data_IF_337319544673
#
_entry.id   IF_337319544673
#
_cell.length_a   1.000
_cell.length_b   1.000
_cell.length_c   1.000
_cell.angle_alpha   90.00
_cell.angle_beta   90.00
_cell.angle_gamma   90.00
#
_symmetry.space_group_name_H-M   'P 1'
#
loop_
_entity.id
_entity.type
_entity.pdbx_description
1 polymer ?
#
# COMPACT_ATOMS: atom_id res chain seq x y z
N UNK A 1 -14.12 -7.50 -17.27
CA UNK A 1 -12.40 -7.42 -17.06
C UNK A 1 -11.98 -7.17 -15.88
N UNK A 2 -12.34 -6.00 -15.05
CA UNK A 2 -12.51 -6.16 -13.74
C UNK A 2 -12.75 -6.86 -12.72
N UNK A 3 -13.99 -7.25 -13.08
CA UNK A 3 -14.66 -8.65 -11.97
C UNK A 3 -13.64 -9.82 -12.14
N UNK A 4 -13.09 -10.10 -13.26
CA UNK A 4 -12.08 -11.47 -13.54
C UNK A 4 -10.96 -11.04 -12.55
N UNK A 5 -10.31 -10.42 -12.54
CA UNK A 5 -9.09 -9.97 -11.99
C UNK A 5 -9.30 -9.71 -10.35
N UNK A 6 -10.95 -9.10 -9.87
CA UNK A 6 -10.95 -9.59 -8.68
C UNK A 6 -11.37 -10.47 -7.80
N UNK A 7 -11.81 -11.76 -9.20
CA UNK A 7 -11.94 -12.78 -8.21
C UNK A 7 -10.87 -14.16 -8.13
N UNK A 8 -9.95 -13.75 -9.34
CA UNK A 8 -8.79 -14.42 -9.30
C UNK A 8 -7.99 -13.92 -7.96
N UNK A 9 -7.81 -12.58 -7.52
CA UNK A 9 -6.99 -12.34 -6.65
C UNK A 9 -7.73 -12.73 -4.86
N UNK A 10 -9.25 -12.32 -4.84
CA UNK A 10 -9.75 -13.20 -4.00
C UNK A 10 -9.55 -14.65 -3.92
N UNK A 11 -9.45 -15.72 -4.89
CA UNK A 11 -9.21 -16.97 -5.13
C UNK A 11 -7.68 -17.29 -4.32
N UNK A 12 -6.71 -16.33 -4.95
CA UNK A 12 -5.38 -16.22 -4.36
C UNK A 12 -5.23 -15.56 -2.92
N UNK A 13 -6.01 -14.94 -2.27
CA UNK A 13 -6.11 -14.71 -0.61
C UNK A 13 -6.91 -15.64 0.09
N UNK A 14 -7.92 -15.69 -0.07
CA UNK A 14 -8.73 -16.77 0.72
C UNK A 14 -7.84 -18.16 1.69
N UNK A 15 -6.94 -19.08 0.48
CA UNK A 15 -7.00 -20.18 1.23
C UNK A 15 -5.08 -19.27 2.68
N UNK A 16 -5.01 -18.28 2.24
CA UNK A 16 -3.97 -18.34 2.65
C UNK A 16 -4.24 -17.89 4.43
N UNK A 17 -5.31 -17.33 4.77
CA UNK A 17 -5.43 -17.17 6.55
C UNK A 17 -4.81 -17.45 7.45
N UNK A 18 -4.84 -18.58 7.38
CA UNK A 18 -4.29 -19.37 8.47
C UNK A 18 -2.28 -20.06 8.16
N UNK A 19 -1.59 -19.59 7.31
CA UNK A 19 -0.32 -19.91 7.66
C UNK A 19 -0.05 -18.74 8.34
N UNK A 20 1.08 -18.47 9.61
CA UNK A 20 1.58 -17.63 10.28
C UNK A 20 2.85 -16.87 9.01
N UNK A 21 3.72 -17.81 8.97
CA UNK A 21 5.13 -17.57 7.79
C UNK A 21 4.01 -16.79 6.50
N UNK A 22 2.98 -17.05 5.93
CA UNK A 22 2.24 -16.46 4.74
C UNK A 22 1.73 -15.04 4.89
N UNK A 23 1.93 -14.95 6.15
CA UNK A 23 0.69 -13.95 6.95
C UNK A 23 2.12 -12.66 6.86
N UNK A 24 3.19 -13.56 7.62
CA UNK A 24 4.31 -12.42 7.93
C UNK A 24 5.44 -12.26 6.68
N UNK A 25 5.28 -13.12 5.16
CA UNK A 25 5.33 -12.64 4.24
C UNK A 25 4.65 -11.81 3.65
N UNK A 26 3.28 -12.22 3.77
CA UNK A 26 2.39 -11.11 3.22
C UNK A 26 2.90 -9.79 3.78
N UNK A 27 2.57 -9.73 4.26
CA UNK A 27 2.82 -7.94 5.22
C UNK A 27 4.41 -7.25 4.77
N UNK A 28 5.04 -8.31 5.10
CA UNK A 28 6.58 -7.52 4.28
C UNK A 28 6.89 -7.06 3.11
N UNK A 29 5.80 -8.17 2.04
CA UNK A 29 5.95 -7.67 0.95
C UNK A 29 4.83 -7.06 0.12
N UNK A 30 3.54 -6.18 1.22
CA UNK A 30 3.25 -5.44 1.07
C UNK A 30 4.00 -3.94 1.84
N UNK A 31 4.48 -4.19 2.83
CA UNK A 31 5.12 -2.94 3.25
C UNK A 31 6.33 -2.31 2.56
N UNK A 32 7.01 -3.13 1.78
CA UNK A 32 8.14 -2.78 0.79
C UNK A 32 7.19 -2.09 -0.40
N UNK A 33 6.40 -3.37 -0.80
CA UNK A 33 5.48 -2.09 -1.52
C UNK A 33 5.40 -0.77 -1.70
N UNK A 34 4.12 -0.85 -0.49
CA UNK A 34 3.75 0.63 -0.36
C UNK A 34 4.85 1.54 -0.04
N UNK A 35 5.68 1.42 0.41
CA UNK A 35 7.29 1.95 0.36
C UNK A 35 7.75 2.32 -0.42
N UNK A 36 7.53 1.76 -1.52
CA UNK A 36 8.04 2.30 -2.78
C UNK A 36 7.43 2.85 -3.72
N UNK A 37 5.92 3.02 -3.55
CA UNK A 37 4.95 3.87 -3.74
C UNK A 37 4.88 5.01 -3.51
N UNK A 38 4.89 5.47 -2.26
CA UNK A 38 5.52 6.47 -1.15
C UNK A 38 6.14 7.12 -1.85
N UNK A 39 7.48 6.73 -1.85
CA UNK A 39 9.09 7.14 -2.72
C UNK A 39 8.49 7.50 -4.28
N UNK A 40 7.49 7.20 -5.09
CA UNK A 40 7.48 7.59 -6.04
C UNK A 40 6.76 8.95 -6.10
N UNK A 41 5.43 8.40 -5.57
CA UNK A 41 4.67 9.63 -5.01
C UNK A 41 5.05 10.91 -4.88
N UNK A 42 5.88 10.79 -4.02
CA UNK A 42 6.36 12.09 -3.10
C UNK A 42 7.75 12.59 -4.12
N UNK A 43 8.39 11.71 -5.13
CA UNK A 43 9.40 11.90 -6.10
C UNK A 43 8.54 13.20 -6.93
N UNK A 44 7.27 12.65 -7.79
CA UNK A 44 6.47 12.85 -8.47
C UNK A 44 6.08 14.27 -7.75
N UNK A 45 5.55 14.57 -6.40
CA UNK A 45 5.33 16.09 -6.07
C UNK A 45 6.36 16.91 -5.24
N UNK A 46 7.30 16.09 -5.24
CA UNK A 46 8.85 17.02 -5.32
C UNK A 46 8.95 17.41 -6.66
N UNK A 47 9.35 16.90 -7.58
CA UNK A 47 9.08 17.38 -8.75
C UNK A 47 10.55 17.73 -9.54
N UNK A 48 11.32 17.02 -10.34
CA UNK A 48 12.38 17.75 -11.59
C UNK A 48 12.09 18.48 -12.27
N UNK A 49 10.67 19.05 -12.32
CA UNK A 49 10.08 19.79 -13.38
C UNK A 49 9.29 20.78 -13.34
N UNK A 50 9.34 21.96 -13.70
CA UNK A 50 8.25 23.19 -14.17
C UNK A 50 6.77 23.14 -14.05
N UNK A 51 6.08 22.15 -14.06
CA UNK A 51 4.70 21.69 -13.75
C UNK A 51 4.17 21.76 -12.29
N UNK A 52 3.73 23.22 -12.11
CA UNK A 52 3.50 23.22 -10.69
C UNK A 52 2.14 22.23 -10.43
N UNK A 53 2.07 21.38 -9.88
CA UNK A 53 0.64 20.54 -9.60
C UNK A 53 -0.68 21.70 -9.52
N UNK A 54 -1.60 21.72 -10.38
CA UNK A 54 -2.82 22.57 -10.45
C UNK A 54 -3.47 22.49 -8.44
N UNK A 55 -4.36 23.75 -8.11
CA UNK A 55 -4.57 23.38 -6.89
C UNK A 55 -6.00 22.06 -7.05
N UNK A 56 -6.51 21.68 -8.02
CA UNK A 56 -6.89 20.27 -8.35
C UNK A 56 -6.36 19.23 -8.21
N UNK A 57 -5.70 19.25 -8.35
CA UNK A 57 -4.88 17.93 -8.21
C UNK A 57 -4.42 17.45 -7.41
N UNK A 58 -3.91 18.95 -6.19
CA UNK A 58 -3.21 18.95 -4.94
C UNK A 58 -3.77 17.96 -4.29
N UNK A 59 -4.92 18.25 -4.18
CA UNK A 59 -6.10 17.17 -3.09
C UNK A 59 -5.96 15.67 -3.46
N UNK A 60 -6.08 15.47 -4.64
CA UNK A 60 -5.79 13.92 -5.19
C UNK A 60 -4.50 12.91 -4.86
N UNK A 61 -3.07 14.12 -5.19
CA UNK A 61 -1.96 13.75 -4.79
C UNK A 61 -1.54 13.62 -3.51
N UNK A 62 -2.37 14.33 -2.50
CA UNK A 62 -2.53 14.38 -0.94
C UNK A 62 -2.89 13.20 -0.59
N UNK A 63 -4.42 12.97 -1.17
CA UNK A 63 -5.18 11.70 -0.63
C UNK A 63 -4.58 10.53 -0.69
N UNK A 64 -3.45 10.37 -2.06
CA UNK A 64 -2.86 9.00 -2.51
C UNK A 64 -1.11 8.77 -1.41
N UNK A 65 -1.15 9.74 -0.94
CA UNK A 65 0.26 9.97 0.19
C UNK A 65 -0.23 9.45 1.61
N UNK A 66 -2.13 9.97 2.04
CA UNK A 66 -2.18 9.54 2.80
C UNK A 66 -2.20 8.19 2.90
N UNK A 67 -3.28 7.52 1.79
CA UNK A 67 -3.46 6.08 1.76
C UNK A 67 -2.56 5.39 1.84
N UNK A 68 -1.52 5.96 0.94
CA UNK A 68 -0.06 4.98 1.21
C UNK A 68 0.53 4.84 2.45
N UNK A 69 0.52 6.04 3.73
CA UNK A 69 0.95 5.84 4.37
C UNK A 69 -0.01 5.05 5.95
N UNK A 70 -1.18 5.44 5.02
CA UNK A 70 -1.95 4.35 5.90
C UNK A 70 -2.15 2.58 5.98
N UNK A 71 -1.43 2.40 4.73
CA UNK A 71 -1.67 1.27 4.27
C UNK A 71 -0.20 0.65 4.83
N UNK A 72 1.17 1.28 4.63
CA UNK A 72 2.70 0.75 5.29
C UNK A 72 2.03 0.57 6.79
N UNK A 73 1.63 1.49 7.64
CA UNK A 73 1.24 1.01 8.94
C UNK A 73 0.42 -0.29 9.25
N UNK A 74 -0.92 -0.29 8.24
CA UNK A 74 -1.66 -1.46 8.59
C UNK A 74 -0.53 -2.75 8.34
N UNK A 75 -0.07 -2.53 7.78
CA UNK A 75 1.30 -3.84 7.48
C UNK A 75 2.40 -4.15 8.77
N UNK A 76 2.76 -2.53 9.07
CA UNK A 76 3.64 -2.86 10.07
C UNK A 76 2.69 -3.18 11.34
N UNK A 77 1.69 -3.06 11.64
CA UNK A 77 0.61 -3.72 12.75
C UNK A 77 0.45 -4.82 12.53
N UNK A 78 0.41 -5.89 11.31
CA UNK A 78 0.32 -7.26 11.01
C UNK A 78 1.52 -7.43 11.06
N UNK A 79 2.79 -6.71 11.35
CA UNK A 79 4.25 -7.76 11.76
C UNK A 79 4.12 -7.91 13.03
N UNK A 80 4.40 -6.52 14.19
CA UNK A 80 4.68 -5.94 15.26
C UNK A 80 3.27 -6.05 16.13
N UNK A 81 1.95 -6.02 15.72
CA UNK A 81 0.55 -5.39 17.06
C UNK A 81 0.38 -7.29 17.12
N UNK A 82 0.80 -7.99 17.31
CA UNK A 82 0.76 -9.46 17.89
C UNK A 82 1.52 -9.47 19.08
N UNK A 83 2.03 -8.36 19.59
CA UNK A 83 2.62 -8.68 21.28
C UNK A 83 1.58 -8.51 22.29
N UNK A 84 0.26 -9.01 22.23
CA UNK A 84 -0.76 -9.15 23.53
C UNK A 84 -0.90 -10.41 23.37
N UNK A 85 -0.08 -10.54 24.74
CA UNK A 85 -1.01 -12.21 25.65
C UNK A 85 -2.29 -11.60 25.89
#
# INVERSE_FOLDING_TARGET
MTMFFCGIFLSVLLPFGYVPLLHAIYAAVGAILFTMFLAFDTQLLMGNKRYAISPEEYIFATLNIYLDIIYIFSFFLQMFGSERD
#
